data_IF_311384409324
#
_entry.id   IF_311384409324
#
_cell.length_a   1.000
_cell.length_b   1.000
_cell.length_c   1.000
_cell.angle_alpha   90.00
_cell.angle_beta   90.00
_cell.angle_gamma   90.00
#
_symmetry.space_group_name_H-M   'P 1'
#
loop_
_entity.id
_entity.type
_entity.pdbx_description
1 polymer ?
#
# COMPACT_ATOMS: atom_id res chain seq x y z
N UNK A 1 9.09 -1.31 23.53
CA UNK A 1 9.06 -1.46 22.43
C UNK A 1 10.46 -1.02 22.08
N UNK A 2 10.93 -2.15 21.21
CA UNK A 2 12.48 -0.87 20.76
C UNK A 2 12.27 -0.38 19.31
N UNK A 3 12.06 0.78 19.04
CA UNK A 3 12.10 1.20 17.55
C UNK A 3 13.55 1.32 17.33
N UNK A 4 14.10 1.03 16.29
CA UNK A 4 15.37 1.22 15.19
C UNK A 4 14.86 1.89 13.80
N UNK A 5 15.95 2.29 13.18
CA UNK A 5 16.12 3.07 12.10
C UNK A 5 17.27 3.07 11.94
N UNK A 6 17.56 2.91 10.33
CA UNK A 6 18.78 3.02 9.46
C UNK A 6 19.12 4.45 9.53
N UNK A 7 20.02 5.51 9.38
CA UNK A 7 20.48 6.27 9.04
C UNK A 7 20.67 6.47 7.44
N UNK A 8 19.93 7.59 6.84
CA UNK A 8 20.06 7.67 5.32
C UNK A 8 21.38 8.77 5.41
N UNK A 9 22.10 8.97 4.30
CA UNK A 9 23.48 9.55 4.40
C UNK A 9 23.34 10.22 2.60
N UNK A 10 23.60 11.11 2.88
CA UNK A 10 23.39 12.03 1.40
C UNK A 10 25.00 11.59 0.88
N UNK A 11 25.27 10.86 -0.10
CA UNK A 11 27.01 10.25 -0.58
C UNK A 11 27.57 11.71 -1.25
N UNK A 12 26.82 13.02 -1.62
CA UNK A 12 27.20 13.95 -2.55
C UNK A 12 27.63 14.79 -1.46
N UNK A 13 27.39 14.59 -0.22
CA UNK A 13 27.49 15.84 0.97
C UNK A 13 27.60 15.11 2.10
N UNK A 14 29.04 15.46 2.17
CA UNK A 14 30.18 14.91 3.55
C UNK A 14 29.19 15.51 5.13
N UNK A 15 28.91 16.21 4.40
CA UNK A 15 28.37 17.32 6.35
C UNK A 15 26.66 16.51 6.31
N UNK A 16 26.10 16.50 5.65
CA UNK A 16 24.82 15.27 5.96
C UNK A 16 24.69 14.62 6.65
N UNK A 17 25.48 13.92 7.54
CA UNK A 17 25.27 13.09 8.53
C UNK A 17 24.64 13.27 9.60
N UNK A 18 24.09 12.78 10.09
CA UNK A 18 22.99 12.97 10.87
C UNK A 18 23.84 12.63 12.54
N UNK A 19 23.91 13.51 13.47
CA UNK A 19 24.14 13.50 14.51
C UNK A 19 23.52 12.83 16.17
N UNK A 20 22.15 13.19 15.52
CA UNK A 20 20.78 13.19 16.64
C UNK A 20 19.87 12.79 15.92
N UNK A 21 18.48 12.43 16.58
CA UNK A 21 17.48 11.96 15.45
C UNK A 21 16.32 12.45 16.70
N UNK A 22 15.38 12.97 15.94
CA UNK A 22 13.85 13.59 16.72
C UNK A 22 12.89 11.98 16.71
N UNK A 23 12.53 12.19 17.85
CA UNK A 23 11.81 10.58 17.79
C UNK A 23 10.24 11.82 18.33
N UNK A 24 9.02 11.39 16.98
CA UNK A 24 7.92 11.82 17.22
C UNK A 24 7.26 11.46 17.56
N UNK A 25 5.36 11.00 18.35
CA UNK A 25 4.93 10.30 18.69
C UNK A 25 3.27 10.46 18.31
N UNK A 26 2.65 9.81 17.95
CA UNK A 26 0.89 10.24 17.58
C UNK A 26 0.79 9.30 18.37
N UNK A 27 -0.02 9.59 19.61
CA UNK A 27 -1.42 8.35 20.41
C UNK A 27 -2.50 8.60 20.33
N UNK A 28 -3.01 7.37 19.41
CA UNK A 28 -4.56 7.15 18.99
C UNK A 28 -5.02 7.05 17.78
N UNK A 29 -6.12 7.27 16.75
CA UNK A 29 -6.22 7.47 15.35
C UNK A 29 -5.44 7.68 14.55
N UNK A 30 -5.15 7.19 13.31
CA UNK A 30 -4.92 7.97 11.97
C UNK A 30 -5.24 9.01 12.03
N UNK A 31 -4.28 10.08 11.56
CA UNK A 31 -4.74 11.61 11.25
C UNK A 31 -4.52 12.82 12.76
N UNK A 32 -4.29 12.15 13.52
CA UNK A 32 -3.99 12.92 14.61
C UNK A 32 -2.35 13.87 14.79
N UNK A 33 -2.14 14.80 15.83
CA UNK A 33 -0.85 15.56 15.49
C UNK A 33 0.04 14.43 16.20
N UNK A 34 1.41 14.12 15.80
CA UNK A 34 2.69 14.28 16.08
C UNK A 34 3.00 14.97 17.41
N UNK A 35 3.75 14.90 18.41
CA UNK A 35 4.40 15.51 19.55
C UNK A 35 5.70 14.63 19.47
N UNK A 36 6.75 15.66 19.26
CA UNK A 36 7.99 15.63 19.55
C UNK A 36 8.53 15.39 21.31
N UNK A 37 8.58 13.53 21.43
CA UNK A 37 8.70 12.78 22.91
C UNK A 37 10.49 12.79 22.95
N UNK A 38 11.43 12.70 22.24
CA UNK A 38 13.13 12.55 22.57
C UNK A 38 13.75 13.16 21.34
N UNK A 39 14.52 13.42 21.52
CA UNK A 39 16.12 13.44 21.17
C UNK A 39 16.73 12.89 20.99
N UNK A 40 17.40 11.88 20.52
CA UNK A 40 18.72 10.82 20.52
C UNK A 40 19.74 10.72 19.93
N UNK A 41 21.17 10.19 20.82
CA UNK A 41 21.76 9.98 19.62
C UNK A 41 22.20 8.57 18.87
N UNK A 42 21.34 7.99 19.07
CA UNK A 42 21.61 6.38 18.28
C UNK A 42 20.33 6.31 17.71
N UNK A 43 20.75 5.58 16.55
CA UNK A 43 19.81 5.19 15.57
C UNK A 43 18.51 4.26 16.40
N UNK A 44 18.00 3.94 17.76
CA UNK A 44 17.49 3.44 18.61
C UNK A 44 16.83 4.12 19.37
N UNK A 45 15.08 4.08 19.95
CA UNK A 45 13.96 4.17 21.21
C UNK A 45 13.53 3.62 21.62
N UNK A 46 13.72 3.19 23.11
CA UNK A 46 12.67 2.53 23.78
C UNK A 46 11.32 3.13 24.09
N UNK A 47 10.68 2.99 22.83
CA UNK A 47 8.80 3.33 23.24
C UNK A 47 8.46 2.35 24.59
N UNK A 48 7.83 3.16 25.42
CA UNK A 48 6.28 2.92 25.90
C UNK A 48 5.52 2.69 25.71
N UNK A 49 4.04 1.90 25.50
CA UNK A 49 3.17 2.23 24.80
C UNK A 49 1.99 1.36 25.50
N UNK A 50 0.77 2.04 25.79
CA UNK A 50 -0.37 1.78 26.62
C UNK A 50 -1.15 0.78 25.82
N UNK A 51 -1.45 0.08 26.72
CA UNK A 51 -2.60 -1.16 26.21
C UNK A 51 -4.12 -0.52 25.34
N UNK A 52 -4.15 -0.70 24.85
CA UNK A 52 -5.37 -0.83 23.52
C UNK A 52 -5.34 0.75 22.97
N UNK A 53 -4.08 1.27 23.21
CA UNK A 53 -4.05 2.25 22.26
C UNK A 53 -2.57 1.97 20.84
N UNK A 54 -3.08 2.93 19.80
CA UNK A 54 -2.35 2.77 18.53
C UNK A 54 -1.20 3.88 19.32
N UNK A 55 0.13 3.42 19.35
CA UNK A 55 1.56 4.95 18.88
C UNK A 55 1.90 4.37 17.45
N UNK A 56 2.13 5.53 16.78
CA UNK A 56 2.69 6.04 15.52
C UNK A 56 3.47 6.86 15.89
N UNK A 57 5.00 6.36 15.16
CA UNK A 57 6.31 6.98 15.15
C UNK A 57 6.79 7.69 14.40
N UNK A 58 7.40 8.74 13.94
CA UNK A 58 8.17 9.25 12.57
C UNK A 58 9.46 9.47 13.16
N UNK A 59 10.50 9.84 12.73
CA UNK A 59 11.93 10.01 12.77
C UNK A 59 12.34 11.16 12.28
N UNK A 60 13.15 12.45 12.50
CA UNK A 60 13.80 12.80 11.70
C UNK A 60 15.56 13.27 12.07
N UNK A 61 15.66 12.68 10.95
CA UNK A 61 17.64 13.16 11.27
C UNK A 61 17.54 14.45 11.51
N UNK A 62 18.99 15.04 12.40
CA UNK A 62 19.47 15.90 12.57
C UNK A 62 20.85 16.14 12.68
N UNK A 63 21.59 17.47 12.37
CA UNK A 63 22.94 18.14 12.63
C UNK A 63 22.90 19.50 12.43
N UNK A 64 23.78 19.83 12.57
CA UNK A 64 24.09 21.60 13.16
C UNK A 64 23.34 22.34 11.75
N UNK A 65 23.35 21.67 10.64
CA UNK A 65 22.40 22.50 9.28
C UNK A 65 20.71 22.22 9.21
N UNK A 66 20.71 21.78 10.51
CA UNK A 66 18.65 21.47 10.70
C UNK A 66 18.34 20.10 10.69
N UNK A 67 16.91 19.94 10.46
CA UNK A 67 16.05 18.65 10.52
C UNK A 67 16.06 18.04 8.93
N UNK A 68 16.10 16.73 8.74
CA UNK A 68 15.59 16.31 7.43
C UNK A 68 13.81 16.56 8.09
N UNK A 69 13.26 15.55 6.37
CA UNK A 69 11.78 15.64 6.44
C UNK A 69 11.63 14.38 7.40
N UNK A 70 10.64 14.10 7.52
CA UNK A 70 10.15 12.90 8.46
C UNK A 70 10.32 11.90 8.07
N UNK A 71 10.17 10.79 8.59
CA UNK A 71 10.50 9.05 7.57
C UNK A 71 9.45 8.80 7.56
N UNK A 72 8.74 7.75 7.11
CA UNK A 72 7.40 7.05 6.99
C UNK A 72 7.14 7.12 8.50
N UNK A 73 5.97 6.32 8.94
CA UNK A 73 5.72 6.21 9.85
C UNK A 73 5.01 4.58 10.18
N UNK A 74 5.70 4.35 11.10
CA UNK A 74 5.51 2.98 11.76
C UNK A 74 4.68 3.29 13.11
N UNK A 75 3.50 2.12 12.78
CA UNK A 75 2.68 1.73 14.02
C UNK A 75 2.98 0.45 14.87
N UNK A 76 2.19 0.81 15.95
CA UNK A 76 2.02 -0.69 16.92
C UNK A 76 1.05 -0.43 18.03
N UNK A 77 0.39 -1.51 17.77
CA UNK A 77 -1.29 -1.22 19.44
C UNK A 77 -0.74 -2.90 20.02
N UNK A 78 -1.37 -2.53 21.17
CA UNK A 78 -1.19 -3.52 21.87
C UNK A 78 -2.72 -4.04 22.51
N UNK A 79 -3.21 -4.95 22.31
CA UNK A 79 -4.65 -5.40 22.11
C UNK A 79 -4.80 -6.20 23.53
N UNK A 80 -5.69 -5.87 24.59
CA UNK A 80 -5.68 -6.29 25.36
C UNK A 80 -7.07 -8.18 25.31
N UNK A 81 -6.14 -9.03 25.86
CA UNK A 81 -6.12 -10.48 25.57
C UNK A 81 -5.89 -10.86 23.76
N UNK A 82 -4.73 -10.53 23.68
CA UNK A 82 -4.59 -10.45 22.35
C UNK A 82 -4.71 -11.82 21.14
N UNK A 83 -5.23 -12.05 20.76
CA UNK A 83 -5.34 -13.66 19.68
C UNK A 83 -3.92 -13.65 19.04
N UNK A 84 -3.44 -12.56 19.21
CA UNK A 84 -1.80 -13.44 18.29
C UNK A 84 -1.67 -11.90 17.90
N UNK A 85 0.12 -11.72 17.33
CA UNK A 85 0.41 -10.18 16.81
C UNK A 85 0.59 -10.44 15.39
N UNK A 86 0.02 -9.60 14.85
CA UNK A 86 0.39 -9.13 13.05
C UNK A 86 1.46 -8.61 12.88
N UNK A 87 2.25 -8.56 11.92
CA UNK A 87 3.41 -7.86 11.72
C UNK A 87 2.39 -7.30 10.59
N UNK A 88 2.60 -5.61 10.05
CA UNK A 88 2.56 -5.22 8.85
C UNK A 88 3.60 -4.88 8.54
N UNK A 89 3.61 -4.54 6.87
CA UNK A 89 4.60 -4.68 5.98
C UNK A 89 4.06 -3.58 5.51
N UNK A 90 5.04 -2.44 5.71
CA UNK A 90 4.26 -1.05 4.69
C UNK A 90 5.48 -1.39 3.71
N UNK A 91 4.60 -1.75 2.29
CA UNK A 91 5.72 -1.32 1.12
C UNK A 91 4.97 -0.58 -0.05
N UNK A 92 4.13 0.12 0.59
CA UNK A 92 3.93 1.32 -0.29
C UNK A 92 4.81 2.47 0.20
N UNK A 93 6.17 2.48 -1.35
CA UNK A 93 7.05 3.45 -0.75
C UNK A 93 6.66 4.52 -2.56
N UNK A 94 5.67 4.20 -3.38
CA UNK A 94 5.50 4.91 -4.79
C UNK A 94 5.29 6.80 -4.36
N UNK A 95 6.46 7.14 -4.94
CA UNK A 95 5.67 8.51 -5.49
C UNK A 95 6.36 8.94 -6.87
N UNK A 96 5.15 9.46 -7.56
CA UNK A 96 5.76 9.38 -8.79
C UNK A 96 4.41 10.05 -9.65
N UNK A 97 5.17 11.20 -10.85
CA UNK A 97 3.60 11.85 -11.90
C UNK A 97 3.51 10.81 -12.10
N UNK A 98 2.26 11.24 -12.96
CA UNK A 98 1.07 10.58 -13.30
C UNK A 98 1.61 9.46 -14.39
N UNK A 99 1.45 7.95 -15.00
CA UNK A 99 1.88 7.80 -16.22
C UNK A 99 1.40 8.19 -17.30
N UNK A 100 2.54 7.93 -18.62
CA UNK A 100 2.41 8.52 -19.76
C UNK A 100 2.31 8.13 -20.94
N UNK A 101 2.14 8.38 -22.27
CA UNK A 101 2.41 7.90 -23.16
C UNK A 101 3.23 8.97 -24.13
N UNK A 102 3.93 8.59 -25.06
CA UNK A 102 4.32 9.35 -26.41
C UNK A 102 5.06 8.77 -27.48
N UNK A 103 3.79 9.17 -28.27
CA UNK A 103 3.86 8.15 -29.60
C UNK A 103 4.43 9.48 -30.60
N UNK A 104 5.49 10.26 -30.48
CA UNK A 104 6.09 11.29 -31.68
C UNK A 104 4.58 12.85 -31.60
N UNK A 105 4.06 12.96 -32.96
CA UNK A 105 2.60 13.59 -32.14
C UNK A 105 1.88 13.59 -31.05
N UNK A 106 1.83 12.35 -30.97
CA UNK A 106 0.30 11.44 -29.69
C UNK A 106 1.36 11.80 -28.72
N UNK A 107 0.82 12.55 -27.60
CA UNK A 107 1.45 12.69 -26.33
C UNK A 107 0.03 12.95 -25.17
N UNK A 108 0.42 12.50 -24.20
CA UNK A 108 -0.51 12.64 -22.90
C UNK A 108 -0.32 11.72 -21.57
N UNK A 109 -0.91 12.65 -20.59
CA UNK A 109 -0.76 11.78 -19.03
C UNK A 109 -2.28 10.88 -19.35
N UNK A 110 -1.72 9.61 -18.67
CA UNK A 110 -2.86 8.62 -18.43
C UNK A 110 -3.26 8.44 -17.24
N UNK A 111 -3.78 9.87 -17.48
CA UNK A 111 -4.93 9.77 -15.50
C UNK A 111 -5.99 8.43 -15.44
N UNK A 112 -6.39 8.16 -16.61
CA UNK A 112 -7.65 7.18 -16.42
C UNK A 112 -6.66 5.88 -15.87
N UNK A 113 -5.69 5.50 -15.72
CA UNK A 113 -5.06 4.03 -15.61
C UNK A 113 -4.17 4.88 -14.96
N UNK A 114 -3.99 5.66 -13.87
CA UNK A 114 -2.39 6.15 -12.82
C UNK A 114 -2.80 7.57 -12.77
N UNK A 115 -2.93 8.12 -11.33
CA UNK A 115 -2.74 9.60 -11.68
C UNK A 115 -1.91 9.82 -11.26
N UNK A 116 -0.45 9.11 -10.71
CA UNK A 116 0.81 9.33 -10.03
C UNK A 116 0.41 8.75 -8.72
N UNK A 117 1.48 9.13 -7.77
CA UNK A 117 1.29 9.77 -6.41
C UNK A 117 1.82 10.59 -5.87
N UNK A 118 1.27 11.59 -5.34
CA UNK A 118 1.97 12.93 -4.70
C UNK A 118 2.35 12.41 -3.41
N UNK A 119 3.91 13.18 -3.12
CA UNK A 119 4.32 13.31 -1.92
C UNK A 119 3.04 13.68 -0.74
N UNK A 120 2.79 12.91 0.04
CA UNK A 120 1.63 13.78 1.24
C UNK A 120 0.31 14.07 0.32
N UNK A 121 0.70 15.32 -0.16
CA UNK A 121 -0.86 15.92 -1.10
C UNK A 121 0.09 16.69 -2.24
N UNK A 122 -0.14 17.15 -3.26
CA UNK A 122 -0.24 17.68 -4.58
C UNK A 122 -0.94 18.49 -4.29
N UNK A 123 -0.61 19.51 -5.46
CA UNK A 123 -1.43 20.50 -5.87
C UNK A 123 -1.80 20.72 -6.92
N UNK A 124 -0.44 19.91 -8.10
CA UNK A 124 0.04 20.49 -9.32
C UNK A 124 -1.07 19.34 -10.18
N UNK A 125 -2.24 18.51 -9.79
CA UNK A 125 -3.16 17.86 -10.97
C UNK A 125 -4.06 19.23 -11.38
N UNK A 126 -4.31 19.62 -12.26
CA UNK A 126 -5.07 20.53 -12.84
C UNK A 126 -6.09 20.05 -13.79
N UNK A 127 -6.61 18.47 -14.08
CA UNK A 127 -6.98 17.85 -14.67
C UNK A 127 -7.02 17.22 -15.87
N UNK A 128 -7.87 16.33 -16.45
CA UNK A 128 -7.18 15.67 -17.58
C UNK A 128 -7.25 16.21 -18.90
N UNK A 129 -6.35 15.57 -19.70
CA UNK A 129 -5.95 16.91 -20.92
C UNK A 129 -7.02 16.14 -22.21
N UNK A 130 -7.53 17.68 -22.68
CA UNK A 130 -8.23 17.00 -24.19
C UNK A 130 -7.54 16.98 -25.57
N UNK A 131 -6.40 18.17 -25.55
CA UNK A 131 -5.35 18.11 -26.54
C UNK A 131 -3.96 17.37 -26.27
N UNK A 132 -4.04 16.48 -27.23
CA UNK A 132 -2.98 15.06 -27.12
C UNK A 132 -1.85 15.54 -28.80
N UNK A 133 -2.11 16.03 -28.94
CA UNK A 133 -1.44 16.11 -30.50
C UNK A 133 -0.08 17.49 -30.48
N UNK A 134 1.20 17.13 -30.09
CA UNK A 134 2.06 17.74 -30.53
C UNK A 134 1.93 19.03 -31.51
N UNK A 135 1.37 18.72 -32.73
CA UNK A 135 1.16 19.78 -33.67
C UNK A 135 0.04 20.94 -33.78
N UNK A 136 -1.10 20.32 -32.27
CA UNK A 136 -1.82 21.32 -32.52
C UNK A 136 -1.76 22.78 -31.42
N UNK A 137 -1.38 23.81 -32.37
CA UNK A 137 -1.21 25.23 -31.80
C UNK A 137 -2.30 25.73 -31.31
N UNK A 138 -1.85 26.68 -30.64
CA UNK A 138 -2.91 27.38 -29.73
C UNK A 138 -3.23 28.09 -30.45
N UNK A 139 -4.81 28.90 -29.97
CA UNK A 139 -5.11 29.95 -30.76
C UNK A 139 -6.93 30.49 -29.80
N UNK A 140 -7.25 31.61 -30.33
CA UNK A 140 -8.36 31.98 -29.34
C UNK A 140 -9.60 31.45 -29.43
N UNK A 141 -9.82 29.92 -30.11
CA UNK A 141 -10.75 29.18 -30.42
C UNK A 141 -10.26 27.76 -29.93
N UNK A 142 -8.69 27.30 -29.75
CA UNK A 142 -8.61 26.21 -29.61
C UNK A 142 -7.58 25.95 -28.62
N UNK A 143 -7.48 25.71 -27.46
CA UNK A 143 -6.44 25.13 -26.75
C UNK A 143 -5.17 24.46 -27.64
N UNK A 144 -4.32 24.81 -27.68
CA UNK A 144 -3.10 23.66 -28.30
C UNK A 144 -2.73 22.37 -26.80
N UNK A 145 -1.61 21.96 -27.76
CA UNK A 145 -1.10 20.87 -26.98
C UNK A 145 -1.03 20.97 -25.37
N UNK A 146 -1.27 19.78 -24.72
CA UNK A 146 -0.98 19.74 -23.36
C UNK A 146 -2.20 20.56 -22.58
N UNK A 147 -3.29 21.39 -23.30
CA UNK A 147 -5.06 21.72 -22.77
C UNK A 147 -5.37 20.95 -22.19
N UNK A 148 -5.64 21.15 -20.33
CA UNK A 148 -6.93 20.44 -19.75
C UNK A 148 -7.99 21.03 -19.25
N UNK A 149 -8.95 19.99 -18.71
CA UNK A 149 -9.87 20.93 -18.18
C UNK A 149 -10.09 21.53 -17.28
N UNK A 150 -9.26 21.82 -16.74
CA UNK A 150 -8.66 22.81 -15.49
C UNK A 150 -9.74 22.11 -13.96
N UNK A 151 -10.20 21.05 -14.13
CA UNK A 151 -11.32 20.81 -13.30
C UNK A 151 -10.27 20.91 -11.47
N UNK A 152 -9.01 20.47 -11.42
CA UNK A 152 -8.63 20.62 -10.16
C UNK A 152 -7.48 20.99 -10.06
N UNK A 153 -8.01 22.53 -11.10
CA UNK A 153 -6.79 23.83 -10.48
C UNK A 153 -7.30 24.45 -9.19
N UNK A 154 -5.94 24.21 -8.46
CA UNK A 154 -5.71 24.78 -6.83
C UNK A 154 -6.49 23.85 -5.64
N UNK A 155 -7.04 22.55 -6.24
CA UNK A 155 -7.72 21.50 -5.27
C UNK A 155 -6.23 20.99 -4.29
N UNK A 156 -6.35 20.22 -3.66
CA UNK A 156 -5.46 19.54 -2.72
C UNK A 156 -6.00 18.38 -2.83
N UNK A 157 -5.03 17.47 -3.52
CA UNK A 157 -4.80 15.80 -3.95
C UNK A 157 -3.87 15.13 -2.83
N UNK A 158 -4.48 14.16 -2.41
CA UNK A 158 -4.22 13.47 -1.35
C UNK A 158 -3.43 12.01 -1.93
N UNK A 159 -1.96 11.91 -1.82
CA UNK A 159 -0.73 10.94 -2.41
C UNK A 159 -0.78 9.74 -0.92
N UNK A 160 0.39 9.77 -1.32
CA UNK A 160 1.62 8.73 -0.29
C UNK A 160 1.88 9.74 1.15
N UNK A 161 1.08 9.08 2.13
CA UNK A 161 1.18 10.05 3.14
C UNK A 161 1.99 9.37 4.23
N UNK A 162 2.41 7.96 4.03
CA UNK A 162 3.73 7.15 4.12
C UNK A 162 3.00 6.86 6.00
N UNK A 163 1.98 6.12 5.93
CA UNK A 163 0.90 6.19 7.59
C UNK A 163 -0.20 5.29 7.56
N UNK A 164 -0.33 4.56 6.11
CA UNK A 164 -0.96 3.69 6.29
C UNK A 164 -0.70 2.50 7.50
N UNK A 165 0.46 2.00 7.94
CA UNK A 165 0.20 0.94 9.63
C UNK A 165 -0.52 1.46 10.25
N UNK A 166 -1.01 2.27 10.67
CA UNK A 166 -2.17 2.88 11.79
C UNK A 166 -3.41 2.56 11.15
N UNK A 167 -3.97 2.91 9.86
CA UNK A 167 -5.58 2.25 9.60
C UNK A 167 -5.71 0.89 9.93
N UNK A 168 -4.29 -0.27 9.48
CA UNK A 168 -4.29 -1.37 9.28
C UNK A 168 -4.84 -1.85 10.95
N UNK A 169 -3.74 -1.33 11.50
CA UNK A 169 -3.39 -1.33 13.03
C UNK A 169 -4.93 -1.47 13.81
N UNK A 170 -6.00 -0.10 13.04
CA UNK A 170 -6.96 0.15 13.65
C UNK A 170 -7.97 -1.37 13.85
N UNK A 171 -7.60 -1.63 12.07
CA UNK A 171 -8.84 -2.87 11.78
C UNK A 171 -8.29 -4.06 12.80
N UNK A 172 -7.04 -4.49 12.56
CA UNK A 172 -6.42 -5.68 13.22
C UNK A 172 -6.67 -5.61 14.75
N UNK A 173 -6.30 -4.10 15.75
CA UNK A 173 -7.06 -4.32 17.26
C UNK A 173 -8.02 -4.50 17.23
N UNK A 174 -9.10 -4.08 16.49
CA UNK A 174 -10.74 -4.31 16.35
C UNK A 174 -11.35 -5.62 16.29
N UNK A 175 -10.44 -6.30 15.74
CA UNK A 175 -10.86 -7.85 15.46
C UNK A 175 -10.04 -8.71 16.46
N UNK A 176 -9.21 -7.82 17.92
CA UNK A 176 -8.38 -8.73 18.60
C UNK A 176 -7.10 -9.02 18.87
N UNK A 177 -6.56 -8.75 17.75
CA UNK A 177 -4.78 -8.67 17.62
C UNK A 177 -3.89 -7.79 17.88
N UNK A 178 -2.81 -7.89 18.71
CA UNK A 178 -2.21 -6.85 18.64
C UNK A 178 -1.36 -6.78 17.22
N UNK A 179 -0.53 -5.55 16.81
CA UNK A 179 -0.12 -5.10 16.11
C UNK A 179 1.67 -4.88 16.23
N UNK A 180 2.42 -4.75 15.04
CA UNK A 180 3.61 -4.33 14.95
C UNK A 180 4.12 -3.87 13.55
N UNK A 181 4.82 -3.06 13.26
CA UNK A 181 4.83 -2.58 11.87
C UNK A 181 6.05 -2.62 11.47
N UNK A 182 6.67 -2.66 10.16
CA UNK A 182 8.26 -2.40 9.46
C UNK A 182 8.05 -1.80 8.18
N UNK A 183 8.94 -0.75 7.70
CA UNK A 183 9.19 -0.99 6.65
C UNK A 183 9.49 -1.95 5.79
N UNK A 184 8.96 -2.28 4.36
CA UNK A 184 9.56 -2.97 3.45
C UNK A 184 10.55 -3.29 2.87
N UNK A 185 12.11 -1.93 3.40
CA UNK A 185 13.08 -2.00 3.18
C UNK A 185 13.76 -2.50 4.28
N UNK A 186 13.63 -2.64 5.37
CA UNK A 186 14.04 -3.14 6.37
C UNK A 186 13.92 -4.52 6.30
N UNK A 187 13.09 -5.36 5.93
CA UNK A 187 12.94 -6.49 5.35
C UNK A 187 13.71 -6.98 4.34
N UNK A 188 13.79 -5.97 3.21
CA UNK A 188 14.71 -6.51 2.45
C UNK A 188 15.93 -6.72 2.69
N UNK A 189 16.14 -5.60 3.59
CA UNK A 189 17.80 -5.30 4.50
C UNK A 189 18.42 -6.80 5.12
N UNK A 190 16.89 -7.55 5.90
CA UNK A 190 17.26 -8.74 6.78
C UNK A 190 17.31 -8.17 8.03
N UNK A 191 16.96 -6.79 8.21
CA UNK A 191 16.83 -6.14 9.73
C UNK A 191 15.46 -6.73 10.52
N UNK A 192 14.62 -6.71 9.85
CA UNK A 192 13.11 -6.70 10.37
C UNK A 192 13.14 -8.58 9.84
N UNK A 193 12.24 -9.27 10.54
CA UNK A 193 11.97 -10.83 10.55
C UNK A 193 10.84 -10.57 10.58
N UNK A 194 10.27 -11.56 9.19
CA UNK A 194 8.59 -11.94 9.43
C UNK A 194 8.02 -12.82 9.84
N UNK A 195 8.95 -13.78 10.56
CA UNK A 195 9.18 -15.44 11.00
C UNK A 195 8.68 -14.51 12.31
N UNK A 196 7.99 -16.09 13.22
CA UNK A 196 7.30 -15.84 14.58
C UNK A 196 5.61 -15.11 14.52
N UNK A 197 5.56 -14.37 13.33
CA UNK A 197 4.16 -13.71 13.41
C UNK A 197 2.97 -14.71 13.36
N UNK A 198 1.82 -14.60 13.77
CA UNK A 198 0.74 -15.10 12.68
C UNK A 198 0.02 -14.63 11.76
N UNK A 199 0.08 -13.00 11.49
CA UNK A 199 -0.34 -12.99 10.36
C UNK A 199 0.61 -12.04 9.71
N UNK A 200 0.89 -11.91 8.46
CA UNK A 200 1.40 -10.53 7.88
C UNK A 200 0.65 -9.96 7.17
N UNK A 201 0.87 -8.42 7.49
CA UNK A 201 -0.41 -7.42 6.63
C UNK A 201 0.59 -6.98 5.51
N UNK A 202 0.97 -6.86 4.18
CA UNK A 202 1.29 -6.16 3.91
C UNK A 202 0.85 -5.16 2.86
N UNK A 203 0.75 -3.70 2.79
CA UNK A 203 0.09 -2.50 2.59
C UNK A 203 1.07 -2.43 0.83
N UNK A 204 0.40 -3.16 0.26
CA UNK A 204 0.54 -2.15 -1.22
C UNK A 204 0.51 -1.18 -1.82
N UNK A 205 -0.70 -0.51 -1.39
CA UNK A 205 -1.15 0.48 -1.46
C UNK A 205 -1.46 1.11 -3.62
N UNK A 206 -0.49 1.78 -4.41
CA UNK A 206 -0.40 2.26 -5.77
C UNK A 206 0.54 1.70 -6.21
N UNK A 207 1.70 0.72 -5.64
CA UNK A 207 3.11 -0.01 -5.28
C UNK A 207 3.12 -0.58 -7.16
N UNK A 208 3.44 0.52 -7.73
CA UNK A 208 4.04 -0.17 -9.46
C UNK A 208 5.37 -0.54 -9.16
N UNK A 209 6.04 -0.94 -10.86
CA UNK A 209 7.41 -0.71 -11.54
C UNK A 209 7.10 0.86 -12.14
N UNK A 210 7.99 1.32 -11.80
CA UNK A 210 7.65 2.74 -12.42
C UNK A 210 8.86 3.23 -13.25
N UNK A 211 9.17 4.09 -14.60
CA UNK A 211 9.77 4.33 -15.93
C UNK A 211 10.29 5.78 -14.73
N UNK A 212 11.84 6.14 -14.59
CA UNK A 212 12.08 6.67 -14.15
C UNK A 212 13.09 7.54 -15.10
N UNK A 213 13.21 9.27 -15.42
CA UNK A 213 13.63 9.83 -16.33
C UNK A 213 13.30 9.64 -17.97
N UNK A 214 12.13 9.04 -18.46
CA UNK A 214 11.81 8.54 -19.39
C UNK A 214 12.24 7.41 -19.60
N UNK A 215 12.88 6.28 -18.75
CA UNK A 215 13.62 5.38 -18.98
C UNK A 215 14.91 4.93 -18.74
N UNK A 216 15.73 6.53 -18.65
CA UNK A 216 17.30 7.02 -18.62
C UNK A 216 18.12 5.88 -17.39
N UNK A 217 17.29 6.32 -16.24
CA UNK A 217 17.65 5.13 -15.02
C UNK A 217 16.63 3.77 -15.05
N UNK A 218 17.07 3.29 -14.05
CA UNK A 218 16.87 2.18 -13.08
C UNK A 218 15.14 2.43 -13.17
N UNK A 219 14.11 1.58 -13.05
CA UNK A 219 12.73 1.76 -12.56
C UNK A 219 12.81 1.53 -10.84
N UNK A 220 11.64 1.96 -10.76
CA UNK A 220 11.85 1.99 -8.92
C UNK A 220 10.29 1.70 -8.72
N UNK A 221 9.83 1.07 -7.48
CA UNK A 221 8.76 0.73 -6.69
C UNK A 221 7.99 -0.17 -7.62
N UNK A 222 9.03 -1.48 -7.67
CA UNK A 222 8.34 -2.95 -8.27
C UNK A 222 7.94 -3.53 -6.43
N UNK A 223 7.01 -3.95 -7.09
CA UNK A 223 6.26 -4.47 -5.44
C UNK A 223 6.75 -6.17 -5.05
N UNK A 224 7.37 -6.64 -5.74
CA UNK A 224 8.30 -7.88 -5.33
C UNK A 224 9.47 -7.97 -5.38
N UNK A 225 9.90 -7.57 -4.48
CA UNK A 225 11.94 -7.81 -4.16
C UNK A 225 12.00 -9.20 -4.33
N UNK A 226 13.10 -9.93 -4.74
CA UNK A 226 13.60 -11.25 -4.75
C UNK A 226 13.49 -11.36 -2.57
N UNK A 227 14.18 -10.66 -2.42
CA UNK A 227 14.31 -10.08 -0.88
C UNK A 227 12.99 -10.41 0.00
N UNK A 228 12.13 -9.33 -0.11
CA UNK A 228 10.15 -9.51 0.36
C UNK A 228 9.84 -11.10 0.24
N UNK A 229 9.63 -11.64 -1.15
CA UNK A 229 9.15 -12.73 -1.85
C UNK A 229 9.77 -13.94 -0.69
N UNK A 230 11.12 -13.84 -0.32
CA UNK A 230 12.06 -14.81 0.15
C UNK A 230 11.18 -14.78 2.05
N UNK A 231 11.32 -13.44 2.49
CA UNK A 231 10.74 -13.16 3.79
C UNK A 231 9.28 -14.00 3.93
N UNK A 232 8.61 -13.42 2.96
CA UNK A 232 7.08 -13.98 3.33
C UNK A 232 7.42 -15.59 3.30
N UNK A 233 7.80 -16.26 1.99
CA UNK A 233 8.25 -18.05 2.01
C UNK A 233 8.44 -18.09 3.29
N UNK A 234 9.47 -17.37 3.92
CA UNK A 234 10.03 -18.33 5.48
C UNK A 234 8.86 -17.67 6.40
N UNK A 235 8.00 -17.12 6.89
CA UNK A 235 7.16 -16.70 7.22
C UNK A 235 6.33 -17.66 7.24
N UNK A 236 5.86 -18.09 6.03
CA UNK A 236 4.62 -19.42 6.17
C UNK A 236 4.92 -20.51 5.75
N UNK A 237 6.27 -20.74 5.92
CA UNK A 237 6.89 -22.32 6.52
C UNK A 237 6.96 -22.20 8.02
N UNK A 238 6.40 -21.11 8.78
CA UNK A 238 6.26 -21.17 10.12
C UNK A 238 5.14 -21.22 10.32
N UNK A 239 4.15 -20.68 9.40
CA UNK A 239 2.61 -20.85 9.58
C UNK A 239 2.02 -19.66 10.19
N UNK A 240 2.93 -18.33 9.18
CA UNK A 240 1.95 -17.14 9.00
C UNK A 240 1.11 -17.29 8.05
N UNK A 241 -0.06 -16.38 8.24
CA UNK A 241 -1.28 -16.42 6.79
C UNK A 241 -0.55 -14.70 6.74
N UNK A 242 -1.49 -14.18 5.42
CA UNK A 242 -0.90 -13.40 4.44
C UNK A 242 -2.04 -12.23 3.92
N UNK A 243 -1.68 -11.32 4.64
CA UNK A 243 -2.97 -10.37 3.92
C UNK A 243 -2.24 -9.88 2.67
N UNK A 244 -1.88 -9.12 1.35
CA UNK A 244 -1.74 -8.31 0.76
C UNK A 244 -2.32 -7.57 -0.29
N UNK A 245 -2.92 -6.62 -0.01
CA UNK A 245 -4.03 -5.45 -0.27
C UNK A 245 -2.97 -4.31 -1.51
N UNK A 246 -3.77 -4.10 -2.68
CA UNK A 246 -2.86 -2.64 -3.41
C UNK A 246 -3.89 -2.93 -4.61
N UNK A 247 -3.87 -1.81 -5.06
CA UNK A 247 -4.05 -1.56 -7.03
C UNK A 247 -3.36 -2.37 -8.17
N UNK A 248 -2.52 -2.55 -7.97
CA UNK A 248 -1.34 -3.07 -8.76
C UNK A 248 -1.19 -4.05 -8.49
N UNK A 249 -1.83 -5.04 -7.51
CA UNK A 249 -0.80 -6.27 -6.96
C UNK A 249 -0.55 -7.36 -7.85
N UNK A 250 -1.84 -7.47 -8.97
CA UNK A 250 -1.47 -8.71 -10.01
C UNK A 250 -0.88 -8.12 -11.40
N UNK A 251 -1.36 -6.86 -12.20
CA UNK A 251 -0.80 -6.13 -12.93
C UNK A 251 0.76 -5.88 -13.19
N UNK A 252 1.11 -5.30 -11.77
CA UNK A 252 2.95 -5.20 -11.61
C UNK A 252 3.48 -6.68 -11.35
N UNK A 253 2.84 -7.58 -11.70
CA UNK A 253 3.66 -9.12 -11.44
C UNK A 253 3.70 -9.56 -12.95
N UNK A 254 2.09 -9.76 -13.73
CA UNK A 254 1.71 -10.03 -14.72
C UNK A 254 1.77 -9.64 -16.31
N UNK A 255 1.55 -8.32 -16.03
CA UNK A 255 1.60 -7.26 -17.16
C UNK A 255 2.94 -7.06 -17.40
N UNK A 256 3.27 -7.58 -18.35
CA UNK A 256 4.66 -7.17 -18.69
C UNK A 256 4.81 -7.97 -19.67
N UNK A 257 5.31 -7.56 -21.19
CA UNK A 257 6.03 -8.11 -22.37
C UNK A 257 6.74 -9.41 -22.07
N UNK A 258 7.48 -9.48 -21.18
CA UNK A 258 8.07 -10.58 -20.63
C UNK A 258 7.50 -10.78 -18.45
N UNK A 259 7.10 -11.22 -18.44
CA UNK A 259 6.80 -11.04 -16.61
C UNK A 259 8.16 -11.98 -15.93
N UNK A 260 8.46 -11.60 -14.89
CA UNK A 260 9.54 -12.27 -14.09
C UNK A 260 9.01 -13.33 -13.71
N UNK A 261 9.90 -15.09 -13.92
CA UNK A 261 9.05 -16.19 -13.76
C UNK A 261 9.22 -16.37 -12.08
N UNK A 262 10.08 -15.74 -11.14
CA UNK A 262 10.05 -16.00 -9.87
C UNK A 262 8.94 -15.33 -9.09
N UNK A 263 8.73 -13.90 -9.88
CA UNK A 263 6.90 -13.46 -9.07
C UNK A 263 5.66 -14.01 -9.62
N UNK A 264 5.75 -14.61 -10.90
CA UNK A 264 4.77 -15.25 -11.16
C UNK A 264 4.62 -16.73 -10.38
N UNK A 265 5.87 -17.15 -10.03
CA UNK A 265 5.56 -18.44 -9.24
C UNK A 265 5.33 -18.10 -8.00
N UNK A 266 5.77 -17.28 -7.39
CA UNK A 266 5.49 -16.55 -5.64
C UNK A 266 3.75 -16.12 -6.01
N UNK A 267 3.07 -15.12 -6.61
CA UNK A 267 1.66 -14.94 -6.82
C UNK A 267 1.16 -16.37 -7.12
N UNK A 268 1.48 -17.35 -7.69
CA UNK A 268 0.65 -18.52 -8.08
C UNK A 268 0.59 -19.30 -7.03
N UNK A 269 2.13 -19.90 -6.34
CA UNK A 269 2.08 -20.81 -5.98
C UNK A 269 2.27 -20.51 -4.30
N UNK A 270 2.64 -19.29 -3.59
CA UNK A 270 2.59 -18.79 -2.71
C UNK A 270 1.17 -18.17 -2.10
N UNK A 271 1.07 -16.79 -3.01
CA UNK A 271 0.34 -16.03 -2.57
C UNK A 271 -1.51 -16.47 -3.34
N UNK A 272 -1.13 -17.58 -4.02
CA UNK A 272 -2.17 -18.57 -4.40
C UNK A 272 -3.39 -17.02 -5.37
N UNK A 273 -2.74 -16.11 -6.09
CA UNK A 273 -3.07 -15.62 -7.32
C UNK A 273 -3.33 -15.62 -7.87
N UNK A 274 -3.61 -15.14 -9.73
CA UNK A 274 -3.45 -14.54 -10.92
C UNK A 274 -4.24 -13.13 -11.20
N UNK A 275 -3.30 -12.96 -11.95
CA UNK A 275 -4.19 -11.67 -13.18
C UNK A 275 -5.24 -11.91 -13.62
N UNK A 276 -6.02 -10.99 -13.68
CA UNK A 276 -7.83 -10.93 -14.34
C UNK A 276 -7.85 -9.76 -15.16
N UNK A 277 -6.72 -8.80 -15.30
CA UNK A 277 -7.46 -7.51 -15.47
C UNK A 277 -7.03 -6.27 -14.76
N UNK A 278 -6.66 -4.83 -15.57
CA UNK A 278 -6.37 -3.76 -15.11
C UNK A 278 -8.20 -2.96 -15.26
N UNK A 279 -8.14 -1.73 -14.42
CA UNK A 279 -9.37 -1.36 -14.38
C UNK A 279 -10.29 -1.70 -14.15
N UNK A 280 -10.57 -2.23 -13.49
CA UNK A 280 -11.63 -3.60 -13.05
C UNK A 280 -12.71 -3.02 -12.16
N UNK A 281 -12.78 -1.35 -11.93
CA UNK A 281 -13.71 -1.08 -11.82
C UNK A 281 -13.96 0.67 -11.63
N UNK A 282 -14.49 1.44 -11.78
CA UNK A 282 -14.52 2.95 -11.94
C UNK A 282 -15.33 3.22 -10.76
N UNK A 283 -16.25 2.31 -10.62
CA UNK A 283 -17.46 3.01 -8.97
C UNK A 283 -16.77 3.22 -7.90
N UNK A 284 -16.08 2.06 -7.28
CA UNK A 284 -15.35 2.04 -6.41
C UNK A 284 -16.11 0.88 -5.11
N UNK A 285 -17.02 -0.02 -5.85
CA UNK A 285 -17.65 -0.66 -5.34
C UNK A 285 -17.64 -1.79 -5.68
N UNK A 286 -17.66 -2.67 -4.12
CA UNK A 286 -17.01 -3.95 -3.77
C UNK A 286 -18.14 -4.68 -3.23
N UNK A 287 -18.57 -5.89 -3.30
CA UNK A 287 -19.58 -6.76 -2.23
C UNK A 287 -18.17 -7.99 -2.15
N UNK A 288 -18.41 -8.43 -0.89
CA UNK A 288 -18.61 -9.80 -0.47
C UNK A 288 -19.78 -11.03 -0.81
N UNK A 289 -18.75 -11.87 -1.10
CA UNK A 289 -19.89 -12.88 -1.36
C UNK A 289 -19.73 -14.19 -0.48
N UNK A 290 -20.78 -14.74 -0.19
CA UNK A 290 -20.70 -16.11 0.55
C UNK A 290 -19.97 -17.06 0.25
N UNK A 291 -18.49 -17.57 0.25
CA UNK A 291 -17.75 -18.46 -0.26
C UNK A 291 -18.44 -19.86 0.35
N UNK A 292 -17.88 -21.13 -0.15
CA UNK A 292 -18.21 -22.33 0.75
C UNK A 292 -17.29 -22.64 1.79
N UNK A 293 -16.55 -21.39 2.04
CA UNK A 293 -16.04 -21.24 3.42
C UNK A 293 -16.54 -20.21 4.33
N UNK A 294 -17.26 -21.39 5.59
CA UNK A 294 -18.40 -20.62 6.21
C UNK A 294 -18.00 -19.52 6.89
N UNK A 295 -16.76 -19.02 7.03
CA UNK A 295 -15.54 -17.92 7.81
C UNK A 295 -15.83 -17.01 7.38
N UNK A 296 -16.36 -16.68 5.81
CA UNK A 296 -16.38 -15.33 5.28
C UNK A 296 -17.83 -14.90 5.01
N UNK A 297 -18.68 -15.16 6.35
CA UNK A 297 -20.52 -14.83 6.04
C UNK A 297 -20.47 -13.57 5.70
N UNK A 298 -21.57 -13.58 4.77
CA UNK A 298 -22.54 -12.31 4.74
C UNK A 298 -21.78 -11.57 3.75
N UNK A 299 -23.23 -10.68 3.03
CA UNK A 299 -22.87 -9.90 1.67
C UNK A 299 -22.79 -8.59 2.63
N UNK A 300 -21.56 -7.91 2.59
CA UNK A 300 -20.82 -6.90 2.29
C UNK A 300 -20.62 -5.85 1.80
N UNK A 301 -21.37 -4.77 1.11
CA UNK A 301 -21.26 -3.56 0.36
C UNK A 301 -19.86 -2.92 0.83
N UNK A 302 -18.62 -2.62 0.19
CA UNK A 302 -17.75 -1.71 0.61
C UNK A 302 -17.63 -0.77 -0.81
N UNK A 303 -17.15 0.39 -0.34
CA UNK A 303 -16.83 1.58 -0.68
C UNK A 303 -15.22 2.01 -0.70
N UNK A 304 -14.56 1.90 -1.14
CA UNK A 304 -13.48 2.67 -1.91
C UNK A 304 -13.31 3.90 -2.46
N UNK A 305 -12.33 4.42 -1.86
CA UNK A 305 -12.04 5.65 -2.78
C UNK A 305 -11.53 5.83 -4.08
N UNK A 306 -12.13 6.16 -5.12
CA UNK A 306 -12.05 6.01 -6.63
C UNK A 306 -12.18 7.30 -7.10
N UNK A 307 -11.94 8.27 -6.65
CA UNK A 307 -11.75 10.12 -6.75
C UNK A 307 -10.79 10.90 -6.54
N UNK A 308 -10.41 11.58 -6.49
CA UNK A 308 -9.53 12.45 -6.40
C UNK A 308 -10.06 13.70 -5.47
N UNK A 309 -9.27 12.98 -3.91
CA UNK A 309 -9.61 14.18 -2.88
C UNK A 309 -8.64 14.51 -1.57
N UNK A 310 -8.66 15.27 -0.84
CA UNK A 310 -7.33 15.44 0.48
C UNK A 310 -7.66 15.12 1.17
N UNK A 311 -8.63 13.53 1.13
CA UNK A 311 -8.59 12.42 2.64
C UNK A 311 -7.96 11.42 2.31
N UNK A 312 -7.91 10.74 0.83
CA UNK A 312 -6.88 9.45 0.74
C UNK A 312 -6.77 9.58 -0.62
N UNK A 313 -5.73 9.00 -0.79
CA UNK A 313 -5.44 8.83 -2.45
C UNK A 313 -6.89 8.15 -3.40
N UNK A 314 -6.60 8.48 -4.86
CA UNK A 314 -7.42 7.46 -5.52
C UNK A 314 -7.10 6.56 -5.81
N UNK A 315 -8.29 5.43 -6.25
CA UNK A 315 -7.62 4.12 -6.70
C UNK A 315 -8.34 4.15 -7.99
N UNK A 316 -7.80 4.65 -8.87
CA UNK A 316 -8.30 4.64 -10.42
C UNK A 316 -8.29 3.65 -11.37
N UNK A 317 -7.64 2.43 -11.01
CA UNK A 317 -7.41 1.10 -11.87
C UNK A 317 -6.95 0.20 -11.03
N UNK A 318 -8.02 -0.38 -10.15
CA UNK A 318 -7.83 -1.69 -9.07
C UNK A 318 -7.99 -2.77 -10.35
N UNK A 319 -6.68 -3.65 -9.91
CA UNK A 319 -6.86 -5.26 -10.57
C UNK A 319 -8.14 -5.72 -10.41
N UNK A 320 -8.59 -6.65 -11.16
CA UNK A 320 -9.33 -8.18 -11.03
C UNK A 320 -8.30 -9.14 -11.19
N UNK A 321 -8.73 -10.31 -10.06
CA UNK A 321 -7.70 -10.95 -9.98
C UNK A 321 -8.48 -12.42 -10.09
N UNK A 322 -7.71 -13.42 -10.37
CA UNK A 322 -8.40 -15.04 -10.05
C UNK A 322 -7.78 -15.77 -9.29
N UNK A 323 -8.32 -16.79 -8.55
CA UNK A 323 -7.53 -18.00 -7.98
C UNK A 323 -6.36 -19.04 -8.71
N UNK A 324 -5.38 -18.91 -8.79
CA UNK A 324 -4.03 -19.69 -9.44
C UNK A 324 -4.66 -20.95 -9.30
N UNK A 325 -5.37 -22.13 -8.73
CA UNK A 325 -5.06 -23.04 -8.44
C UNK A 325 -6.59 -23.28 -7.94
N UNK A 326 -7.30 -24.59 -7.31
CA UNK A 326 -8.36 -25.19 -6.44
C UNK A 326 -8.19 -25.09 -5.41
N UNK A 327 -7.05 -24.18 -4.30
CA UNK A 327 -7.08 -23.85 -2.90
C UNK A 327 -7.51 -22.63 -2.88
N UNK A 328 -7.72 -21.84 -4.07
CA UNK A 328 -7.72 -20.93 -3.79
C UNK A 328 -9.70 -20.12 -4.37
N UNK A 329 -9.96 -19.42 -3.94
CA UNK A 329 -11.66 -19.03 -4.44
C UNK A 329 -12.10 -17.79 -4.13
N UNK A 330 -12.81 -17.43 -5.02
CA UNK A 330 -12.86 -15.49 -4.93
C UNK A 330 -14.40 -15.40 -3.64
N UNK A 331 -13.80 -14.52 -2.98
CA UNK A 331 -14.88 -13.77 -1.36
C UNK A 331 -15.21 -12.56 -2.06
N UNK A 332 -14.53 -11.85 -2.64
CA UNK A 332 -15.19 -10.26 -3.18
C UNK A 332 -15.26 -10.25 -4.76
N UNK A 333 -15.83 -9.30 -4.95
CA UNK A 333 -16.35 -8.49 -6.62
C UNK A 333 -16.56 -7.39 -6.78
N UNK A 334 -16.18 -6.56 -8.00
CA UNK A 334 -16.64 -5.36 -8.24
C UNK A 334 -17.87 -5.61 -8.52
N UNK A 335 -18.91 -4.69 -8.02
CA UNK A 335 -20.45 -4.55 -7.95
C UNK A 335 -20.82 -4.31 -9.86
N UNK A 336 -19.80 -3.27 -10.45
CA UNK A 336 -20.48 -3.22 -11.73
C UNK A 336 -19.93 -4.06 -12.98
N UNK A 337 -19.70 -5.21 -12.69
CA UNK A 337 -18.98 -6.13 -13.64
C UNK A 337 -19.00 -7.70 -13.40
N UNK A 338 -19.09 -7.70 -11.98
CA UNK A 338 -18.89 -8.92 -10.95
C UNK A 338 -17.45 -9.66 -11.20
N UNK A 339 -16.99 -8.63 -11.87
CA UNK A 339 -14.88 -9.73 -11.53
C UNK A 339 -14.90 -9.43 -10.37
N UNK A 340 -13.24 -10.22 -10.00
CA UNK A 340 -13.33 -10.64 -8.74
C UNK A 340 -12.21 -9.77 -8.16
N UNK A 341 -12.35 -9.43 -7.18
CA UNK A 341 -11.79 -7.81 -6.52
C UNK A 341 -11.04 -8.68 -5.56
N UNK A 342 -11.21 -9.97 -5.03
CA UNK A 342 -10.55 -10.39 -3.88
C UNK A 342 -10.63 -12.30 -4.04
N UNK A 343 -9.79 -12.92 -3.70
CA UNK A 343 -8.86 -14.27 -3.57
C UNK A 343 -8.70 -14.60 -2.14
N UNK A 344 -9.25 -15.85 -1.19
CA UNK A 344 -8.55 -16.11 -0.48
C UNK A 344 -8.13 -17.72 -0.49
N UNK A 345 -6.90 -18.07 -0.36
CA UNK A 345 -6.49 -19.27 -1.01
C UNK A 345 -5.88 -20.72 0.77
N UNK A 346 -6.12 -21.69 0.51
CA UNK A 346 -5.72 -22.38 1.61
C UNK A 346 -4.67 -23.10 1.09
N UNK A 347 -3.60 -22.72 1.93
CA UNK A 347 -2.28 -23.32 1.73
C UNK A 347 -1.80 -24.28 2.87
N UNK A 348 -0.58 -25.35 2.62
CA UNK A 348 -0.54 -26.65 3.66
C UNK A 348 0.20 -25.70 4.53
N UNK A 349 -0.54 -25.45 5.88
CA UNK A 349 0.25 -24.81 6.71
C UNK A 349 -0.48 -23.42 6.77
N UNK A 350 -0.63 -22.73 6.18
CA UNK A 350 -1.06 -21.09 6.29
C UNK A 350 -2.38 -21.04 5.16
N UNK A 351 -2.96 -19.63 5.40
CA UNK A 351 -3.90 -19.08 4.32
C UNK A 351 -3.24 -17.94 3.85
N UNK A 352 -3.98 -17.48 2.75
CA UNK A 352 -3.99 -16.14 2.05
C UNK A 352 -5.16 -15.19 2.05
N UNK A 353 -4.66 -13.87 1.52
CA UNK A 353 -6.31 -13.10 1.29
C UNK A 353 -5.37 -11.92 0.45
N UNK A 354 -5.80 -11.83 -0.66
CA UNK A 354 -5.21 -10.97 -1.42
C UNK A 354 -6.39 -10.14 -2.51
N UNK A 355 -6.08 -8.70 -2.02
CA UNK A 355 -7.33 -7.87 -2.54
C UNK A 355 -6.83 -7.28 -3.76
N UNK A 356 -7.24 -7.22 -4.92
CA UNK A 356 -6.77 -6.11 -6.00
C UNK A 356 -7.16 -4.86 -5.91
N UNK A 357 -7.35 -3.71 -4.97
CA UNK A 357 -7.61 -2.90 -4.20
C UNK A 357 -6.81 -2.40 -2.94
N UNK A 358 -6.30 -1.44 -2.20
CA UNK A 358 -5.95 -1.11 -1.37
C UNK A 358 -7.19 -0.83 -0.11
N UNK A 359 -6.76 -1.47 0.65
CA UNK A 359 -7.02 -1.76 1.92
C UNK A 359 -7.68 -0.46 2.73
N UNK A 360 -6.58 0.50 3.31
CA UNK A 360 -6.87 1.63 3.49
C UNK A 360 -7.27 2.56 3.20
N UNK A 361 -8.20 2.52 1.58
CA UNK A 361 -8.83 3.51 0.76
C UNK A 361 -9.99 3.27 1.14
N UNK A 362 -10.99 2.34 1.50
CA UNK A 362 -11.96 1.86 2.04
C UNK A 362 -12.48 2.83 3.14
N UNK A 363 -13.85 3.42 2.75
CA UNK A 363 -14.13 4.96 3.04
C UNK A 363 -14.78 4.47 4.43
N UNK A 364 -15.62 3.41 4.98
CA UNK A 364 -15.55 3.36 6.52
C UNK A 364 -15.38 2.48 6.78
N UNK A 365 -14.94 3.22 8.32
CA UNK A 365 -13.86 2.07 9.32
C UNK A 365 -14.60 1.71 9.65
N UNK A 366 -16.11 1.24 9.71
CA UNK A 366 -16.69 0.03 10.70
C UNK A 366 -16.90 -1.12 8.95
N UNK A 367 -16.65 -0.78 8.14
CA UNK A 367 -16.76 -2.01 6.98
C UNK A 367 -15.31 -2.42 7.05
N UNK A 368 -14.12 -1.35 7.26
CA UNK A 368 -12.47 -2.24 7.07
C UNK A 368 -12.44 -2.76 8.32
N UNK A 369 -13.16 -2.37 9.78
CA UNK A 369 -12.86 -3.57 10.92
C UNK A 369 -13.85 -4.91 10.30
N UNK A 370 -14.95 -4.83 9.83
CA UNK A 370 -15.60 -5.98 9.16
C UNK A 370 -14.81 -6.73 8.64
N UNK A 371 -14.62 -6.06 7.70
CA UNK A 371 -13.43 -6.91 7.14
C UNK A 371 -12.78 -7.64 7.24
N UNK A 372 -11.58 -6.78 7.70
CA UNK A 372 -10.13 -7.50 8.82
C UNK A 372 -10.58 -8.20 9.40
N UNK A 373 -11.87 -8.61 10.28
CA UNK A 373 -12.20 -9.28 10.93
C UNK A 373 -12.50 -10.60 10.16
N UNK A 374 -13.19 -10.48 9.10
CA UNK A 374 -13.66 -12.07 8.15
C UNK A 374 -12.26 -12.62 7.74
N UNK A 375 -11.35 -11.77 7.43
CA UNK A 375 -10.36 -12.35 6.90
C UNK A 375 -9.71 -12.77 8.25
N UNK A 376 -9.74 -12.36 9.12
CA UNK A 376 -8.83 -13.77 10.77
C UNK A 376 -9.64 -14.24 10.71
N UNK A 377 -10.90 -13.82 11.01
CA UNK A 377 -11.75 -15.45 11.27
C UNK A 377 -11.47 -16.86 9.97
N UNK A 378 -11.08 -15.88 8.89
CA UNK A 378 -10.60 -17.16 7.83
C UNK A 378 -9.44 -18.21 8.15
N UNK A 379 -8.38 -16.75 8.93
CA UNK A 379 -7.17 -17.20 8.64
C UNK A 379 -6.94 -18.20 9.90
N UNK A 380 -8.15 -18.05 11.09
CA UNK A 380 -7.60 -18.54 12.16
C UNK A 380 -9.08 -20.13 12.29
N UNK A 381 -9.70 -20.38 10.89
CA UNK A 381 -10.07 -21.42 10.92
C UNK A 381 -9.45 -22.41 10.70
N UNK A 382 -9.94 -23.94 10.97
CA UNK A 382 -10.10 -25.15 10.94
C UNK A 382 -9.91 -25.85 9.54
N UNK A 383 -8.94 -26.16 9.35
CA UNK A 383 -8.90 -27.51 7.89
C UNK A 383 -10.05 -27.93 7.40
#
# INVERSE_FOLDING_TARGET
YLLTWAPTVDSLEATAMPTKYVVSERVGAHGGAFKEIAVVERAEYMAKVTDNEIHSYRIQAMNDGGRSFPSEVLSLGVAPNSKGTAMVVNAFTRVSAPDWVDEGDFATFTDETDHGVPYIQGINYIGSQYEKRRSAGWSDARGGFGSSHSDYEGAVIAGNTFDFPAVHGESLMAAGYSFVSTSVKAVEQGVAKLEGYKVLDIIAGKQKETKVGYGAYPSKYKLLSPALMQAVENATKTGANVLLTGAYVASDVFDHQSPNAEEVAFAKNVMGYAWGGNQASCTGEVYTIPTAVKQILGYTDIKYNNELSNKVYCVESPNSIFASDKLGMPFMRYTENNRNAGIVSRREGYRTAVLGFPFETIVSREVRDLLMKQILDFFASEN
#
